data_IF_988279559194
#
_entry.id   IF_988279559194
#
_cell.length_a   1.000
_cell.length_b   1.000
_cell.length_c   1.000
_cell.angle_alpha   90.00
_cell.angle_beta   90.00
_cell.angle_gamma   90.00
#
_symmetry.space_group_name_H-M   'P 1'
#
loop_
_entity.id
_entity.type
_entity.pdbx_description
1 polymer ?
#
# COMPACT_ATOMS: atom_id res chain seq x y z
N UNK A 1 -6.67 46.54 11.49
CA UNK A 1 -5.45 45.49 11.08
C UNK A 1 -5.68 44.11 11.01
N UNK A 2 -5.40 43.07 10.36
CA UNK A 2 -5.97 41.84 11.26
C UNK A 2 -4.49 40.86 11.66
N UNK A 3 -5.36 40.77 12.69
CA UNK A 3 -4.17 39.76 13.66
C UNK A 3 -4.23 38.38 13.57
N UNK A 4 -5.11 38.09 12.83
CA UNK A 4 -5.30 36.17 12.60
C UNK A 4 -4.20 35.76 10.93
N UNK A 5 -2.77 35.49 11.51
CA UNK A 5 -1.57 35.31 10.51
C UNK A 5 -0.92 34.13 11.49
N UNK A 6 -1.67 32.84 11.71
CA UNK A 6 -0.88 31.96 11.44
C UNK A 6 -0.52 30.66 10.65
N UNK A 7 0.28 31.06 9.47
CA UNK A 7 0.32 30.00 8.21
C UNK A 7 1.57 29.09 8.82
N UNK A 8 1.13 28.18 9.93
CA UNK A 8 1.94 27.52 10.24
C UNK A 8 2.96 28.52 11.02
N UNK A 9 2.37 29.10 12.03
CA UNK A 9 3.39 29.45 12.77
C UNK A 9 3.99 28.47 14.22
N UNK A 10 5.23 28.79 14.90
CA UNK A 10 5.10 29.50 15.82
C UNK A 10 5.07 31.07 15.89
N UNK A 11 5.85 31.85 14.53
CA UNK A 11 5.26 33.22 14.00
C UNK A 11 5.67 33.18 12.34
N UNK A 12 5.50 32.30 11.67
CA UNK A 12 5.92 32.22 10.43
C UNK A 12 6.42 31.23 9.15
N UNK A 13 7.18 31.38 9.07
CA UNK A 13 8.07 30.69 7.91
C UNK A 13 8.92 29.23 8.54
N UNK A 14 9.07 29.30 9.68
CA UNK A 14 9.82 28.21 10.35
C UNK A 14 8.86 27.13 10.48
N UNK A 15 7.65 27.45 10.90
CA UNK A 15 6.52 25.99 11.37
C UNK A 15 6.07 25.80 9.57
N UNK A 16 6.55 26.94 8.79
CA UNK A 16 5.98 26.23 7.01
C UNK A 16 7.17 24.68 7.14
N UNK A 17 8.23 25.67 7.06
CA UNK A 17 9.65 24.39 7.06
C UNK A 17 9.59 23.04 8.23
N UNK A 18 8.77 23.06 9.25
CA UNK A 18 8.99 22.05 10.08
C UNK A 18 7.16 20.78 9.38
N UNK A 19 6.36 21.80 8.63
CA UNK A 19 5.53 21.41 8.13
C UNK A 19 6.08 20.72 7.04
N UNK A 20 6.92 20.65 6.05
CA UNK A 20 7.09 20.41 4.86
C UNK A 20 7.87 19.21 6.09
N UNK A 21 9.00 19.05 6.54
CA UNK A 21 9.95 18.22 7.01
C UNK A 21 9.16 17.24 7.60
N UNK A 22 8.06 17.50 8.00
CA UNK A 22 6.27 16.58 8.69
C UNK A 22 6.38 15.52 7.54
N UNK A 23 5.80 16.04 6.66
CA UNK A 23 4.74 16.00 5.57
C UNK A 23 6.10 15.16 4.29
N UNK A 24 7.41 15.27 4.21
CA UNK A 24 8.47 14.36 3.81
C UNK A 24 8.75 13.45 4.79
N UNK A 25 8.95 13.46 5.81
CA UNK A 25 9.10 12.35 6.58
C UNK A 25 7.80 11.43 6.51
N UNK A 26 6.72 11.40 6.54
CA UNK A 26 5.76 10.72 6.32
C UNK A 26 5.86 9.98 5.01
N UNK A 27 5.78 11.18 3.96
CA UNK A 27 5.94 10.57 3.09
C UNK A 27 7.21 9.29 2.58
N UNK A 28 8.30 9.79 2.85
CA UNK A 28 9.53 9.16 2.82
C UNK A 28 9.18 7.39 3.71
N UNK A 29 8.39 7.34 4.81
CA UNK A 29 8.11 6.13 5.94
C UNK A 29 6.89 5.60 4.92
N UNK A 30 5.97 5.92 4.49
CA UNK A 30 4.73 5.24 3.43
C UNK A 30 5.77 4.74 2.20
N UNK A 31 5.98 5.23 1.73
CA UNK A 31 6.88 5.00 0.31
C UNK A 31 7.72 3.82 0.64
N UNK A 32 8.85 3.77 1.69
CA UNK A 32 9.82 2.58 2.07
C UNK A 32 8.77 1.19 3.11
N UNK A 33 7.43 1.90 3.30
CA UNK A 33 7.13 0.67 3.77
C UNK A 33 6.10 -0.03 2.56
N UNK A 34 5.64 0.60 1.91
CA UNK A 34 4.61 0.32 0.85
C UNK A 34 5.48 -0.60 -0.35
N UNK A 35 6.67 -0.08 -0.85
CA UNK A 35 7.85 -1.00 -1.29
C UNK A 35 7.93 -2.37 -1.08
N UNK A 36 8.57 -2.23 0.83
CA UNK A 36 8.36 -3.32 1.07
C UNK A 36 7.64 -4.83 1.21
N UNK A 37 6.67 -4.00 1.36
CA UNK A 37 4.79 -4.97 0.93
C UNK A 37 4.99 -5.57 -0.44
N UNK A 38 4.83 -4.32 -1.52
CA UNK A 38 5.26 -5.00 -2.69
C UNK A 38 6.00 -5.73 -2.85
N UNK A 39 7.18 -5.68 -2.44
CA UNK A 39 8.31 -6.61 -2.63
C UNK A 39 7.88 -8.26 -2.24
N UNK A 40 7.49 -8.11 -0.85
CA UNK A 40 7.13 -9.34 -0.01
C UNK A 40 5.93 -10.00 -0.61
N UNK A 41 5.04 -9.43 -1.22
CA UNK A 41 4.15 -9.68 -2.01
C UNK A 41 4.07 -9.84 -2.95
N UNK A 42 5.27 -9.51 -3.87
CA UNK A 42 6.15 -9.97 -5.47
C UNK A 42 6.67 -11.15 -5.10
N UNK A 43 7.51 -11.30 -4.16
CA UNK A 43 8.30 -12.63 -3.81
C UNK A 43 7.41 -13.93 -2.86
N UNK A 44 6.14 -13.68 -3.00
CA UNK A 44 4.97 -14.55 -1.46
C UNK A 44 4.49 -15.69 -3.03
N UNK A 45 5.02 -16.24 -3.92
CA UNK A 45 4.95 -16.97 -4.81
C UNK A 45 3.99 -18.18 -3.92
N UNK A 46 2.87 -19.24 -4.54
CA UNK A 46 2.62 -20.20 -4.60
C UNK A 46 3.00 -21.37 -4.21
N UNK A 47 2.97 -21.96 -3.30
CA UNK A 47 4.02 -23.55 -3.41
C UNK A 47 2.88 -24.33 -3.86
N UNK A 48 3.16 -25.36 -4.73
CA UNK A 48 2.72 -26.48 -5.11
C UNK A 48 3.38 -27.92 -4.60
N UNK A 49 2.64 -28.05 -3.72
CA UNK A 49 3.52 -29.12 -2.62
C UNK A 49 2.96 -30.47 -3.19
N UNK A 50 1.85 -30.98 -4.00
CA UNK A 50 2.15 -31.89 -4.61
C UNK A 50 1.31 -31.81 -5.84
N UNK A 51 2.23 -31.77 -6.78
CA UNK A 51 2.06 -31.90 -8.08
C UNK A 51 1.53 -32.84 -8.64
N UNK A 52 1.14 -33.69 -8.34
CA UNK A 52 0.76 -34.76 -8.41
C UNK A 52 -0.72 -35.02 -8.63
N UNK A 53 -1.12 -34.04 -7.66
CA UNK A 53 -2.50 -33.91 -6.90
C UNK A 53 -3.58 -33.05 -8.14
N UNK A 54 -2.64 -31.96 -8.64
CA UNK A 54 -3.22 -31.09 -9.38
C UNK A 54 -3.34 -31.78 -10.86
N UNK A 55 -4.90 -31.98 -10.82
CA UNK A 55 -5.45 -32.82 -11.98
C UNK A 55 -5.73 -31.94 -13.41
N UNK A 56 -5.09 -31.94 -14.76
CA UNK A 56 -5.56 -31.41 -15.95
C UNK A 56 -6.63 -30.89 -16.05
N UNK A 57 -7.53 -32.11 -15.79
CA UNK A 57 -8.97 -31.97 -16.31
C UNK A 57 -9.68 -32.18 -14.92
N UNK A 58 -10.09 -31.24 -14.39
CA UNK A 58 -11.43 -31.80 -13.08
C UNK A 58 -12.71 -31.40 -13.41
N UNK A 59 -13.47 -32.21 -13.13
CA UNK A 59 -14.89 -32.42 -13.51
C UNK A 59 -15.40 -31.17 -12.25
N UNK A 60 -14.95 -31.07 -11.37
CA UNK A 60 -15.94 -30.24 -10.22
C UNK A 60 -15.21 -28.99 -10.61
N UNK A 61 -14.41 -28.38 -11.33
CA UNK A 61 -14.21 -27.05 -12.00
C UNK A 61 -15.42 -26.60 -12.10
N UNK A 62 -16.36 -27.04 -12.92
CA UNK A 62 -17.80 -26.32 -13.30
C UNK A 62 -18.63 -26.09 -12.04
N UNK A 63 -18.20 -26.63 -10.87
CA UNK A 63 -19.01 -25.80 -9.80
C UNK A 63 -18.70 -24.50 -9.29
N UNK A 64 -17.18 -24.47 -9.70
CA UNK A 64 -16.72 -22.97 -9.04
C UNK A 64 -17.28 -21.74 -10.30
N UNK A 65 -17.80 -22.44 -11.72
CA UNK A 65 -18.01 -21.23 -12.56
C UNK A 65 -19.46 -20.47 -11.95
N UNK A 66 -19.62 -19.48 -12.05
CA UNK A 66 -20.91 -18.68 -11.89
C UNK A 66 -21.08 -18.03 -12.76
N UNK A 67 -22.06 -18.40 -13.45
CA UNK A 67 -22.43 -17.69 -14.66
C UNK A 67 -23.52 -16.87 -14.64
N UNK A 68 -22.86 -15.72 -15.06
CA UNK A 68 -23.66 -14.39 -15.00
C UNK A 68 -24.50 -14.18 -16.00
N UNK A 69 -25.49 -14.69 -15.54
CA UNK A 69 -27.33 -14.68 -16.22
C UNK A 69 -28.06 -13.28 -15.95
#
# INVERSE_FOLDING_TARGET
MNENRSVFALDGITGMLIATVLLLAILVVLSAWGLSVQNTSATNFYEIKDEQSIKMISTDNAKHIVDVK
#
